data_IF_026504055295
#
_entry.id   IF_026504055295
#
_cell.length_a   1.000
_cell.length_b   1.000
_cell.length_c   1.000
_cell.angle_alpha   90.00
_cell.angle_beta   90.00
_cell.angle_gamma   90.00
#
_symmetry.space_group_name_H-M   'P 1'
#
loop_
_entity.id
_entity.type
_entity.pdbx_description
1 polymer ?
#
# COMPACT_ATOMS: atom_id res chain seq x y z
N UNK A 1 -0.96 -41.75 4.66
CA UNK A 1 -1.76 -42.49 5.99
C UNK A 1 -1.30 -42.25 7.38
N UNK A 2 -1.82 -41.10 7.87
CA UNK A 2 -2.03 -40.68 9.16
C UNK A 2 -3.12 -40.15 9.54
N UNK A 3 -4.21 -41.14 10.18
CA UNK A 3 -5.03 -40.96 11.14
C UNK A 3 -4.85 -39.79 12.24
N UNK A 4 -5.22 -38.73 11.50
CA UNK A 4 -5.51 -37.47 13.04
C UNK A 4 -6.70 -37.50 13.95
N UNK A 5 -6.70 -38.01 15.21
CA UNK A 5 -7.71 -38.33 15.93
C UNK A 5 -8.44 -37.16 16.05
N UNK A 6 -9.80 -37.87 15.98
CA UNK A 6 -10.79 -36.06 16.47
C UNK A 6 -11.12 -36.62 17.95
N UNK A 7 -10.23 -35.79 18.42
CA UNK A 7 -10.15 -35.64 19.83
C UNK A 7 -11.79 -34.68 20.10
N UNK A 8 -12.56 -35.20 20.96
CA UNK A 8 -14.00 -34.59 21.61
C UNK A 8 -13.26 -33.10 21.55
N UNK A 9 -14.85 -32.48 22.03
CA UNK A 9 -14.86 -30.60 21.96
C UNK A 9 -14.93 -30.46 23.67
N UNK A 10 -13.96 -29.78 24.16
CA UNK A 10 -13.38 -29.27 25.29
C UNK A 10 -14.12 -27.94 25.49
N UNK A 11 -15.59 -28.04 25.78
CA UNK A 11 -16.28 -26.36 25.98
C UNK A 11 -15.25 -25.66 27.06
N UNK A 12 -14.24 -24.89 26.06
CA UNK A 12 -13.58 -23.25 27.06
C UNK A 12 -14.93 -22.56 26.08
N UNK A 13 -15.40 -21.69 27.10
CA UNK A 13 -15.90 -20.46 26.83
C UNK A 13 -15.30 -19.49 25.46
N UNK A 14 -15.85 -18.96 24.74
CA UNK A 14 -15.16 -18.11 23.73
C UNK A 14 -14.89 -16.52 23.97
N UNK A 15 -14.15 -16.48 24.82
CA UNK A 15 -13.16 -15.19 25.44
C UNK A 15 -13.32 -14.15 24.24
N UNK A 16 -14.85 -13.69 23.64
CA UNK A 16 -15.19 -12.23 22.58
C UNK A 16 -13.71 -11.22 23.42
N UNK A 17 -13.39 -11.12 24.45
CA UNK A 17 -12.64 -9.99 24.95
C UNK A 17 -11.28 -10.01 24.79
N UNK A 18 -11.07 -11.13 23.86
CA UNK A 18 -9.47 -12.20 23.53
C UNK A 18 -9.13 -10.72 21.99
N UNK A 19 -10.43 -11.34 21.15
CA UNK A 19 -9.83 -11.02 19.84
C UNK A 19 -10.12 -9.04 19.78
N UNK A 20 -10.77 -8.49 20.40
CA UNK A 20 -10.75 -6.67 21.02
C UNK A 20 -9.51 -6.24 21.00
N UNK A 21 -8.51 -7.16 22.50
CA UNK A 21 -7.72 -6.39 22.50
C UNK A 21 -6.63 -6.93 22.13
N UNK A 22 -6.30 -8.10 21.21
CA UNK A 22 -5.07 -8.63 20.57
C UNK A 22 -5.29 -7.80 18.82
N UNK A 23 -6.43 -7.25 18.34
CA UNK A 23 -6.31 -6.53 17.24
C UNK A 23 -5.50 -5.39 17.03
N UNK A 24 -5.47 -4.46 18.47
CA UNK A 24 -4.99 -3.26 18.59
C UNK A 24 -3.56 -3.39 18.83
N UNK A 25 -3.19 -4.47 19.62
CA UNK A 25 -2.25 -5.37 20.42
C UNK A 25 -1.01 -5.10 18.82
N UNK A 26 -1.77 -6.22 18.39
CA UNK A 26 -1.48 -6.33 16.92
C UNK A 26 -1.02 -5.37 15.66
N UNK A 27 -1.65 -4.49 15.86
CA UNK A 27 -1.36 -3.12 15.11
C UNK A 27 -0.22 -2.44 15.84
N UNK A 28 -0.56 -2.14 17.07
CA UNK A 28 0.73 -1.53 17.43
C UNK A 28 1.91 -2.70 17.30
N UNK A 29 2.62 -3.56 17.52
CA UNK A 29 3.46 -4.21 16.83
C UNK A 29 3.76 -4.26 15.40
N UNK A 30 3.20 -3.81 14.55
CA UNK A 30 3.34 -3.87 13.04
C UNK A 30 3.84 -2.23 13.43
N UNK A 31 3.26 -1.38 13.58
CA UNK A 31 3.39 0.05 13.80
C UNK A 31 4.70 -0.02 14.52
N UNK A 32 4.91 -0.33 15.45
CA UNK A 32 6.26 -0.17 16.33
C UNK A 32 7.70 -1.20 15.22
N UNK A 33 7.07 -1.81 14.55
CA UNK A 33 8.44 -2.60 13.61
C UNK A 33 8.25 -1.27 12.56
N UNK A 34 7.78 -0.78 11.91
CA UNK A 34 7.76 -0.01 10.91
C UNK A 34 8.49 1.40 11.48
N UNK A 35 7.88 2.01 12.40
CA UNK A 35 8.93 3.16 13.28
C UNK A 35 10.55 2.84 13.89
N UNK A 36 10.28 1.20 13.86
CA UNK A 36 11.83 0.48 14.40
C UNK A 36 12.80 0.63 13.31
N UNK A 37 12.38 0.22 11.97
CA UNK A 37 13.10 0.24 10.64
C UNK A 37 13.14 1.73 10.10
N UNK A 38 12.30 2.43 10.57
CA UNK A 38 12.25 4.12 9.65
C UNK A 38 13.42 4.71 10.39
N UNK A 39 13.22 4.69 12.24
CA UNK A 39 14.78 4.86 12.94
C UNK A 39 15.74 4.73 12.45
N UNK A 40 15.77 2.71 12.52
CA UNK A 40 17.13 2.29 11.93
C UNK A 40 17.70 2.87 11.10
N UNK A 41 17.00 3.21 9.88
CA UNK A 41 17.49 3.81 8.27
C UNK A 41 18.06 4.97 8.62
N UNK A 42 16.80 5.96 9.07
CA UNK A 42 17.95 7.63 9.85
C UNK A 42 19.35 7.30 10.61
N UNK A 43 19.19 6.71 11.76
CA UNK A 43 20.62 6.08 12.59
C UNK A 43 21.66 5.58 11.80
N UNK A 44 21.52 4.50 10.87
CA UNK A 44 22.57 4.10 9.92
C UNK A 44 22.93 5.13 9.50
N UNK A 45 21.94 5.59 8.88
CA UNK A 45 22.83 7.20 7.68
C UNK A 45 23.66 8.18 8.44
N UNK A 46 23.39 8.12 9.50
CA UNK A 46 23.59 9.56 10.66
C UNK A 46 25.21 8.74 11.23
N UNK A 47 25.11 7.81 11.06
CA UNK A 47 26.31 7.35 11.97
C UNK A 47 27.16 6.84 10.94
N UNK A 48 26.99 6.53 9.52
CA UNK A 48 28.00 6.37 8.91
C UNK A 48 28.82 7.94 7.89
N UNK A 49 27.41 8.55 8.32
CA UNK A 49 27.87 10.10 7.92
C UNK A 49 29.20 10.80 9.07
N UNK A 50 29.09 10.00 10.22
CA UNK A 50 29.67 10.76 10.91
C UNK A 50 31.03 9.77 11.19
N UNK A 51 31.64 8.81 10.60
CA UNK A 51 32.59 7.75 10.25
C UNK A 51 33.73 8.45 9.24
N UNK A 52 34.59 9.21 10.35
CA UNK A 52 35.61 9.88 9.61
C UNK A 52 36.73 8.86 9.46
N UNK A 53 36.91 8.25 8.73
CA UNK A 53 37.64 7.69 7.81
C UNK A 53 38.58 8.37 7.24
N UNK A 54 39.91 8.21 6.67
CA UNK A 54 39.97 9.19 5.42
C UNK A 54 40.10 8.21 3.99
N UNK A 55 40.19 7.13 4.39
CA UNK A 55 40.31 6.24 3.12
C UNK A 55 38.50 5.96 2.16
N UNK A 56 37.57 6.33 2.63
CA UNK A 56 35.92 6.59 2.25
C UNK A 56 35.76 7.92 1.47
N UNK A 57 36.59 9.21 1.82
CA UNK A 57 36.70 10.43 1.53
C UNK A 57 36.82 10.47 -0.31
N UNK A 58 37.05 9.60 -0.70
CA UNK A 58 37.30 10.10 -2.17
C UNK A 58 36.44 9.32 -2.73
N UNK A 59 35.74 7.83 -2.58
CA UNK A 59 34.61 7.42 -2.89
C UNK A 59 33.37 7.38 -1.84
N UNK A 60 33.03 7.96 -1.22
CA UNK A 60 32.22 8.07 0.05
C UNK A 60 30.75 7.81 -0.25
N UNK A 61 30.37 8.31 -1.59
CA UNK A 61 29.04 8.54 -2.08
C UNK A 61 28.92 7.02 -2.67
N UNK A 62 29.77 6.18 -3.17
CA UNK A 62 29.04 4.80 -3.82
C UNK A 62 29.45 3.73 -2.56
N UNK A 63 30.20 4.08 -1.70
CA UNK A 63 30.84 3.37 -0.49
C UNK A 63 29.67 3.24 0.54
N UNK A 64 29.43 4.34 1.24
CA UNK A 64 27.85 4.11 1.92
C UNK A 64 26.98 4.03 1.32
N UNK A 65 26.57 4.35 0.40
CA UNK A 65 25.21 3.69 -0.60
C UNK A 65 25.14 2.18 -1.01
N UNK A 66 26.27 1.57 -1.44
CA UNK A 66 26.65 0.17 -1.39
C UNK A 66 26.30 -0.81 -0.29
N UNK A 67 27.33 -0.38 1.12
CA UNK A 67 27.38 -0.85 2.11
C UNK A 67 25.87 -0.60 3.02
N UNK A 68 25.28 0.60 3.01
CA UNK A 68 23.74 0.74 2.92
C UNK A 68 23.07 -0.20 2.62
N UNK A 69 23.04 -0.67 1.30
CA UNK A 69 22.08 -1.26 -0.01
C UNK A 69 22.36 -2.79 0.97
N UNK A 70 23.58 -3.29 1.31
CA UNK A 70 23.92 -4.53 1.53
C UNK A 70 23.21 -4.73 2.62
N UNK A 71 23.44 -4.24 3.84
CA UNK A 71 22.61 -4.28 5.42
C UNK A 71 21.42 -3.98 5.33
N UNK A 72 20.95 -3.61 4.58
CA UNK A 72 19.25 -3.23 4.16
C UNK A 72 18.83 -4.45 3.79
N UNK A 73 19.44 -4.81 2.84
CA UNK A 73 18.74 -6.50 2.20
C UNK A 73 19.01 -7.42 3.11
N UNK A 74 19.70 -7.77 3.83
CA UNK A 74 20.38 -8.87 4.80
C UNK A 74 19.28 -9.05 5.70
N UNK A 75 19.34 -7.74 6.57
CA UNK A 75 17.87 -7.08 7.45
C UNK A 75 16.47 -7.72 6.77
N UNK A 76 16.75 -7.24 5.58
CA UNK A 76 15.32 -7.44 5.17
C UNK A 76 14.59 -9.20 5.14
N UNK A 77 15.83 -9.60 4.53
CA UNK A 77 15.96 -11.05 4.31
C UNK A 77 15.52 -12.03 5.97
N UNK A 78 16.44 -11.60 6.58
CA UNK A 78 16.34 -11.95 8.01
C UNK A 78 15.03 -11.35 8.73
N UNK A 79 14.25 -10.18 8.38
CA UNK A 79 13.20 -9.84 8.83
C UNK A 79 12.03 -10.98 8.80
N UNK A 80 12.05 -10.69 7.38
CA UNK A 80 10.35 -12.02 6.30
C UNK A 80 10.71 -13.54 7.13
N UNK A 81 11.89 -13.92 7.74
CA UNK A 81 12.01 -15.13 8.19
C UNK A 81 11.31 -15.23 9.92
N UNK A 82 11.75 -13.94 10.24
CA UNK A 82 10.91 -13.55 11.66
C UNK A 82 9.68 -13.27 11.53
N UNK A 83 9.25 -12.69 10.97
CA UNK A 83 7.63 -12.06 10.35
C UNK A 83 6.86 -13.11 9.83
N UNK A 84 7.43 -14.41 9.16
CA UNK A 84 6.70 -16.05 9.06
C UNK A 84 6.21 -16.98 10.58
N UNK A 85 7.30 -16.39 11.26
CA UNK A 85 7.45 -17.10 12.62
C UNK A 85 6.53 -16.75 13.43
N UNK A 86 6.47 -15.46 13.82
CA UNK A 86 5.69 -14.59 14.29
C UNK A 86 4.19 -14.61 14.21
N UNK A 87 3.94 -14.57 12.35
CA UNK A 87 2.57 -14.63 12.25
C UNK A 87 1.74 -15.72 12.43
N UNK A 88 2.67 -17.01 12.51
CA UNK A 88 2.53 -18.25 13.28
C UNK A 88 2.07 -18.20 14.10
N UNK A 89 2.69 -17.88 15.15
CA UNK A 89 3.00 -18.18 16.53
C UNK A 89 1.62 -17.15 16.73
N UNK A 90 1.44 -16.14 16.62
CA UNK A 90 -0.09 -15.04 16.80
C UNK A 90 -1.71 -15.85 16.30
N UNK A 91 -1.20 -16.11 15.06
CA UNK A 91 -2.30 -17.46 14.50
C UNK A 91 -2.28 -18.32 15.49
N UNK A 92 -1.87 -18.89 15.59
CA UNK A 92 -1.86 -20.58 16.91
C UNK A 92 -2.45 -19.88 18.17
N UNK A 93 -2.01 -18.55 18.46
CA UNK A 93 -2.23 -18.00 19.52
C UNK A 93 -3.82 -17.64 19.72
N UNK A 94 -4.76 -17.33 17.87
CA UNK A 94 -6.10 -16.99 18.59
C UNK A 94 -6.53 -17.73 18.84
N UNK A 95 -6.30 -19.37 18.32
CA UNK A 95 -7.18 -20.61 18.49
C UNK A 95 -8.29 -20.74 17.33
N UNK A 96 -8.51 -20.48 16.04
CA UNK A 96 -9.62 -20.22 15.40
C UNK A 96 -10.21 -21.75 15.20
N UNK A 97 -11.97 -21.39 14.88
CA UNK A 97 -12.37 -22.53 15.02
C UNK A 97 -12.34 -23.47 13.57
N UNK A 98 -12.43 -22.66 12.74
CA UNK A 98 -11.43 -23.33 11.05
C UNK A 98 -10.88 -23.33 10.73
N UNK A 99 -10.26 -24.07 9.13
CA UNK A 99 -9.33 -23.57 8.61
C UNK A 99 -8.94 -22.76 8.05
N UNK A 100 -10.15 -22.21 7.26
CA UNK A 100 -10.30 -20.90 6.61
C UNK A 100 -10.56 -19.67 7.68
N UNK A 101 -10.88 -19.61 8.26
CA UNK A 101 -11.08 -18.80 9.84
C UNK A 101 -9.22 -18.47 10.07
N UNK A 102 -8.15 -19.48 9.93
CA UNK A 102 -6.64 -19.83 10.53
C UNK A 102 -6.01 -19.08 8.94
N UNK A 103 -6.46 -19.50 7.87
CA UNK A 103 -5.92 -18.90 6.55
C UNK A 103 -6.34 -17.64 6.42
N UNK A 104 -6.88 -17.07 6.65
CA UNK A 104 -7.81 -15.58 6.66
C UNK A 104 -7.38 -14.47 7.38
N UNK A 105 -6.15 -15.28 9.14
CA UNK A 105 -6.25 -14.18 10.05
C UNK A 105 -4.40 -14.28 9.57
N UNK A 106 -4.06 -15.37 9.58
CA UNK A 106 -3.06 -15.17 9.02
C UNK A 106 -2.16 -14.92 7.74
N UNK A 107 -3.47 -14.78 6.58
CA UNK A 107 -3.16 -13.88 5.48
C UNK A 107 -3.29 -12.73 5.84
N UNK A 108 -3.65 -11.91 6.21
CA UNK A 108 -3.87 -10.47 6.64
C UNK A 108 -2.86 -10.17 7.24
N UNK A 109 -1.89 -10.93 8.57
CA UNK A 109 -0.91 -10.53 9.24
C UNK A 109 0.15 -10.51 8.31
N UNK A 110 0.35 -11.85 7.26
CA UNK A 110 1.41 -11.70 6.88
C UNK A 110 1.45 -10.50 5.57
N UNK A 111 0.32 -10.20 4.94
CA UNK A 111 -0.18 -8.94 4.06
C UNK A 111 0.11 -8.02 4.86
N UNK A 112 0.11 -7.59 5.60
CA UNK A 112 0.18 -5.92 6.52
C UNK A 112 1.63 -5.87 7.05
N UNK A 113 2.22 -6.65 7.44
CA UNK A 113 3.48 -7.41 7.47
C UNK A 113 4.37 -6.48 6.42
N UNK A 114 4.33 -7.92 5.06
CA UNK A 114 4.97 -7.13 3.87
C UNK A 114 4.81 -6.08 3.39
N UNK A 115 3.64 -5.34 3.05
CA UNK A 115 3.26 -4.68 3.08
C UNK A 115 4.03 -3.31 3.23
N UNK A 116 3.84 -2.88 4.97
CA UNK A 116 4.62 -2.05 5.26
C UNK A 116 6.40 -2.32 4.98
N UNK A 117 6.68 -3.51 5.00
CA UNK A 117 7.99 -4.12 5.22
C UNK A 117 8.14 -3.06 3.50
N UNK A 118 7.66 -3.61 2.16
CA UNK A 118 7.96 -3.50 1.53
C UNK A 118 7.38 -1.51 1.27
N UNK A 119 6.77 -0.90 1.17
CA UNK A 119 6.73 0.80 0.81
C UNK A 119 6.91 1.56 2.06
N UNK A 120 7.26 1.31 3.19
CA UNK A 120 7.44 2.15 4.07
C UNK A 120 8.80 2.76 3.58
N UNK A 121 9.88 2.35 2.59
CA UNK A 121 10.76 3.02 2.26
C UNK A 121 10.47 3.94 0.82
N UNK A 122 9.91 3.63 0.46
CA UNK A 122 9.35 4.52 -0.29
C UNK A 122 7.97 5.57 -0.07
N UNK A 123 7.08 5.70 1.46
CA UNK A 123 6.99 6.29 1.93
C UNK A 123 7.38 7.18 2.52
N UNK A 124 8.73 7.00 3.03
CA UNK A 124 9.46 7.70 4.04
C UNK A 124 10.79 8.87 2.79
N UNK A 125 10.46 8.04 1.54
CA UNK A 125 11.00 8.88 0.49
C UNK A 125 10.25 10.47 -0.51
N UNK A 126 8.55 9.49 -0.09
CA UNK A 126 7.91 10.52 -0.94
C UNK A 126 7.65 11.28 -0.08
N UNK A 127 7.42 10.98 1.91
CA UNK A 127 6.52 12.15 2.52
C UNK A 127 7.77 12.92 3.17
N UNK A 128 8.49 12.11 3.90
CA UNK A 128 9.40 12.74 4.72
C UNK A 128 10.72 13.11 4.19
N UNK A 129 11.37 12.53 3.27
CA UNK A 129 12.55 12.94 2.85
C UNK A 129 12.59 14.64 1.99
N UNK A 130 13.97 15.37 2.48
CA UNK A 130 13.79 16.25 2.00
C UNK A 130 12.80 17.65 2.92
N UNK A 131 12.06 17.19 3.73
CA UNK A 131 11.25 18.00 4.83
C UNK A 131 11.34 18.13 5.91
N UNK A 132 12.92 17.22 6.59
CA UNK A 132 12.80 17.45 7.74
C UNK A 132 14.29 17.74 8.21
N UNK A 133 15.11 18.38 7.23
CA UNK A 133 16.86 18.76 6.74
C UNK A 133 16.76 20.16 6.10
N UNK A 134 16.91 21.09 7.33
CA UNK A 134 17.72 22.27 7.07
C UNK A 134 19.32 21.62 6.33
N UNK A 135 19.27 22.90 5.20
CA UNK A 135 20.70 22.79 4.33
C UNK A 135 21.79 21.39 4.28
N UNK A 136 21.67 20.57 3.34
CA UNK A 136 22.74 20.29 2.78
C UNK A 136 21.98 19.58 1.39
N UNK A 137 22.03 20.16 -0.16
CA UNK A 137 21.63 19.37 -1.33
C UNK A 137 21.98 18.78 -1.68
N UNK A 138 21.94 17.63 -1.40
CA UNK A 138 23.10 16.53 -1.87
C UNK A 138 22.31 14.62 -2.23
N UNK A 139 20.48 15.20 -2.52
CA UNK A 139 20.00 14.30 -2.16
C UNK A 139 18.98 14.13 -3.79
N UNK A 140 19.01 14.17 -4.71
CA UNK A 140 18.61 14.80 -5.90
C UNK A 140 18.71 13.74 -6.92
N UNK A 141 19.78 12.56 -6.32
CA UNK A 141 20.24 11.56 -7.56
C UNK A 141 19.81 10.42 -7.52
N UNK A 142 19.16 9.62 -6.31
CA UNK A 142 18.32 9.16 -5.65
C UNK A 142 16.86 8.42 -6.79
N UNK A 143 16.29 9.45 -7.52
CA UNK A 143 15.31 9.16 -8.25
C UNK A 143 15.77 8.48 -9.66
N UNK A 144 16.82 8.55 -9.81
CA UNK A 144 17.30 7.52 -10.83
C UNK A 144 17.57 6.00 -10.67
N UNK A 145 17.10 5.28 -9.54
CA UNK A 145 17.83 4.02 -8.42
C UNK A 145 16.31 3.51 -8.99
N UNK A 146 15.24 3.51 -10.16
CA UNK A 146 13.86 2.35 -10.03
C UNK A 146 14.42 1.32 -11.12
N UNK A 147 15.88 0.81 -10.70
CA UNK A 147 16.08 -0.32 -11.71
C UNK A 147 16.99 -1.62 -10.25
N UNK A 148 16.64 -2.46 -9.80
CA UNK A 148 17.46 -3.59 -9.18
C UNK A 148 16.28 -4.29 -9.26
N UNK A 149 16.09 -5.07 -10.70
CA UNK A 149 15.30 -6.84 -10.01
C UNK A 149 16.26 -7.59 -9.02
N UNK A 150 15.40 -7.68 -8.02
CA UNK A 150 16.16 -8.66 -7.00
C UNK A 150 15.76 -9.96 -6.64
N UNK A 151 15.78 -10.83 -7.58
CA UNK A 151 15.34 -12.30 -7.45
C UNK A 151 15.42 -12.98 -6.20
N UNK A 152 14.18 -13.45 -5.96
CA UNK A 152 13.40 -14.43 -4.73
C UNK A 152 12.76 -15.50 -5.42
N UNK A 153 13.47 -16.38 -5.09
CA UNK A 153 13.16 -18.05 -5.13
C UNK A 153 12.95 -18.23 -3.27
N UNK A 154 11.72 -18.37 -2.90
CA UNK A 154 11.20 -19.68 -2.41
C UNK A 154 9.60 -19.50 -1.63
N UNK A 155 8.82 -20.60 -1.74
CA UNK A 155 7.82 -21.25 -1.26
C UNK A 155 6.69 -20.77 -1.76
N UNK A 156 5.31 -21.46 -2.37
CA UNK A 156 4.48 -21.75 -2.84
C UNK A 156 3.18 -20.69 -1.85
N UNK A 157 3.45 -20.22 -0.64
CA UNK A 157 2.33 -19.29 -0.35
C UNK A 157 2.20 -18.11 -0.29
N UNK A 158 3.65 -17.45 -1.04
CA UNK A 158 3.70 -15.71 -1.55
C UNK A 158 3.19 -15.47 -2.66
N UNK A 159 2.42 -16.19 -3.44
CA UNK A 159 2.90 -15.70 -5.46
C UNK A 159 1.08 -14.77 -5.05
N UNK A 160 0.28 -15.23 -4.39
CA UNK A 160 -1.02 -13.86 -4.21
C UNK A 160 -0.40 -13.06 -3.53
N UNK A 161 0.31 -12.59 -2.77
CA UNK A 161 0.78 -12.12 -1.66
C UNK A 161 1.64 -10.80 -2.76
N UNK A 162 2.58 -11.75 -3.51
CA UNK A 162 3.41 -10.91 -4.60
C UNK A 162 2.45 -10.30 -6.06
N UNK A 163 1.48 -10.55 -6.08
CA UNK A 163 0.77 -9.84 -6.94
C UNK A 163 -0.29 -9.06 -6.76
N UNK A 164 -0.50 -8.97 -5.55
CA UNK A 164 -1.22 -8.26 -4.61
C UNK A 164 -0.05 -7.06 -3.96
N UNK A 165 0.85 -7.16 -3.63
CA UNK A 165 1.65 -6.18 -3.56
C UNK A 165 2.54 -5.54 -5.16
N UNK A 166 2.49 -6.16 -5.93
CA UNK A 166 2.80 -5.52 -7.20
C UNK A 166 1.36 -4.62 -7.42
N UNK A 167 0.29 -4.89 -7.41
CA UNK A 167 -0.95 -4.46 -7.62
C UNK A 167 -0.73 -3.16 -6.77
N UNK A 168 -0.56 -2.94 -5.34
CA UNK A 168 -0.57 -1.91 -3.94
C UNK A 168 0.27 -1.09 -4.77
N UNK A 169 1.35 -1.83 -5.09
CA UNK A 169 2.78 -0.80 -5.25
C UNK A 169 2.16 -0.04 -6.90
N UNK A 170 1.92 -0.52 -7.76
CA UNK A 170 1.41 0.30 -8.82
C UNK A 170 0.68 1.16 -8.65
N UNK A 171 -0.75 1.03 -8.28
CA UNK A 171 -1.66 1.58 -7.73
C UNK A 171 -1.44 3.32 -6.39
N UNK A 172 -0.64 2.98 -5.65
CA UNK A 172 -0.17 3.38 -4.55
C UNK A 172 0.56 4.93 -5.29
N UNK A 173 1.61 4.76 -6.04
CA UNK A 173 2.38 5.56 -7.13
C UNK A 173 2.19 6.33 -7.54
N UNK A 174 1.04 5.47 -8.91
CA UNK A 174 0.47 5.75 -9.95
C UNK A 174 1.16 7.36 -10.56
N UNK A 175 0.74 8.02 -9.34
CA UNK A 175 0.99 10.05 -9.70
C UNK A 175 2.54 9.85 -9.80
N UNK A 176 3.36 9.19 -9.00
CA UNK A 176 4.72 9.61 -9.40
C UNK A 176 5.53 8.61 -10.28
N UNK A 177 4.81 7.95 -10.75
CA UNK A 177 5.61 6.58 -12.05
C UNK A 177 4.56 6.55 -12.80
N UNK A 178 4.01 7.38 -14.09
CA UNK A 178 2.97 6.61 -14.90
C UNK A 178 2.83 5.57 -15.53
N UNK A 179 4.28 4.78 -15.95
CA UNK A 179 5.08 3.85 -16.81
C UNK A 179 4.74 2.57 -15.74
N UNK A 180 4.38 2.64 -14.18
CA UNK A 180 4.06 1.81 -13.29
C UNK A 180 3.25 0.21 -13.92
N UNK A 181 1.60 0.40 -14.30
CA UNK A 181 1.16 -0.22 -15.07
C UNK A 181 1.89 -1.14 -16.16
N UNK A 182 2.45 -0.92 -17.14
CA UNK A 182 3.07 -1.26 -18.34
C UNK A 182 4.25 -2.51 -17.49
N UNK A 183 4.78 -1.76 -16.55
CA UNK A 183 5.74 -2.67 -16.45
C UNK A 183 4.84 -4.11 -15.33
N UNK A 184 4.23 -3.62 -14.58
CA UNK A 184 3.51 -4.63 -14.10
C UNK A 184 2.41 -5.62 -15.22
N UNK A 185 2.43 -5.16 -16.17
CA UNK A 185 1.42 -6.06 -17.39
C UNK A 185 2.74 -6.92 -17.65
N UNK A 186 3.90 -6.29 -18.28
CA UNK A 186 5.23 -6.81 -18.74
C UNK A 186 5.64 -8.46 -17.60
N UNK A 187 5.37 -7.90 -16.61
CA UNK A 187 5.86 -8.80 -15.08
C UNK A 187 4.88 -9.80 -15.33
N UNK A 188 3.25 -9.82 -15.38
CA UNK A 188 2.27 -10.61 -15.27
C UNK A 188 2.37 -11.40 -16.32
N UNK A 189 3.01 -11.19 -17.66
CA UNK A 189 3.17 -12.03 -18.71
C UNK A 189 3.97 -13.04 -18.71
N UNK A 190 5.03 -12.68 -18.10
CA UNK A 190 6.36 -13.73 -17.51
C UNK A 190 5.84 -14.30 -16.56
N UNK A 191 5.23 -14.03 -15.07
CA UNK A 191 4.96 -14.80 -13.93
C UNK A 191 4.06 -15.84 -14.18
N UNK A 192 2.80 -15.56 -14.76
CA UNK A 192 1.64 -16.57 -15.64
C UNK A 192 2.68 -18.02 -16.30
N UNK A 193 3.62 -17.62 -17.31
CA UNK A 193 4.20 -18.86 -17.66
C UNK A 193 5.03 -19.53 -17.05
N UNK A 194 5.84 -18.59 -15.71
CA UNK A 194 6.65 -19.16 -15.19
C UNK A 194 6.17 -19.98 -14.00
N UNK A 195 4.73 -19.48 -13.42
CA UNK A 195 3.73 -20.23 -12.35
C UNK A 195 2.88 -21.59 -13.22
N UNK A 196 2.54 -21.57 -14.09
CA UNK A 196 2.18 -23.03 -14.80
C UNK A 196 3.33 -23.89 -15.24
N UNK A 197 4.63 -23.43 -15.34
CA UNK A 197 5.46 -24.42 -15.90
C UNK A 197 5.97 -24.92 -14.10
N UNK A 198 6.25 -23.74 -13.07
CA UNK A 198 6.50 -24.91 -12.08
C UNK A 198 5.23 -25.98 -11.72
N UNK A 199 3.98 -25.12 -11.81
CA UNK A 199 2.95 -26.44 -11.09
C UNK A 199 3.38 -27.81 -12.02
N UNK A 200 3.60 -27.55 -13.21
CA UNK A 200 3.71 -28.75 -14.06
C UNK A 200 4.72 -29.72 -14.03
N UNK A 201 5.82 -28.85 -13.61
CA UNK A 201 7.40 -29.98 -13.78
C UNK A 201 7.85 -29.76 -12.66
N UNK A 202 8.09 -29.12 -11.61
CA UNK A 202 8.40 -28.78 -10.12
C UNK A 202 7.90 -29.73 -9.22
N UNK A 203 6.62 -28.87 -9.03
CA UNK A 203 5.47 -29.25 -7.62
C UNK A 203 4.85 -30.50 -8.06
N UNK A 204 4.84 -30.90 -7.10
CA UNK A 204 3.89 -32.51 -6.96
C UNK A 204 2.41 -31.83 -6.81
N UNK A 205 1.38 -32.88 -7.84
CA UNK A 205 -0.31 -32.23 -7.82
C UNK A 205 -0.60 -32.30 -6.43
N UNK A 206 -1.44 -31.17 -6.03
CA UNK A 206 -1.72 -30.53 -4.96
C UNK A 206 -3.05 -31.66 -4.75
N UNK A 207 -4.38 -31.38 -3.76
CA UNK A 207 -5.16 -32.05 -3.99
C UNK A 207 -6.66 -31.33 -4.28
N UNK A 208 -7.38 -31.25 -4.85
CA UNK A 208 -8.51 -30.45 -5.21
C UNK A 208 -9.46 -29.95 -4.50
N UNK A 209 -9.19 -28.83 -4.17
CA UNK A 209 -10.38 -27.72 -3.03
C UNK A 209 -10.99 -26.81 -3.69
N UNK A 210 -12.61 -27.02 -3.54
CA UNK A 210 -13.57 -26.31 -4.43
C UNK A 210 -13.69 -24.42 -3.51
N UNK A 211 -13.24 -23.65 -3.64
CA UNK A 211 -13.44 -22.13 -3.44
C UNK A 211 -14.47 -21.64 -4.18
N UNK A 212 -15.64 -20.69 -3.66
CA UNK A 212 -16.40 -19.92 -4.18
C UNK A 212 -15.69 -18.81 -5.12
N UNK A 213 -14.97 -18.20 -4.30
CA UNK A 213 -14.34 -16.90 -4.27
C UNK A 213 -12.62 -16.96 -3.65
N UNK A 214 -12.23 -15.66 -3.70
CA UNK A 214 -10.74 -15.75 -3.40
C UNK A 214 -10.64 -15.42 -2.19
N UNK A 215 -11.61 -15.18 -1.44
CA UNK A 215 -11.43 -15.50 -0.01
C UNK A 215 -10.79 -13.43 0.68
N UNK A 216 -10.22 -13.43 1.63
CA UNK A 216 -9.81 -12.09 2.21
C UNK A 216 -9.06 -11.07 1.38
N UNK A 217 -8.60 -11.78 -0.02
CA UNK A 217 -7.83 -10.99 -0.47
C UNK A 217 -8.56 -9.57 -1.48
N UNK A 218 -9.96 -10.20 -1.24
CA UNK A 218 -11.22 -9.20 -1.85
C UNK A 218 -11.20 -7.77 -0.94
N UNK A 219 -11.22 -8.10 0.49
CA UNK A 219 -10.94 -6.92 1.08
C UNK A 219 -9.52 -6.34 0.97
N UNK A 220 -8.71 -7.26 0.72
CA UNK A 220 -7.48 -6.41 0.96
C UNK A 220 -7.21 -5.64 -0.17
N UNK A 221 -7.31 -5.91 -1.38
CA UNK A 221 -7.44 -5.28 -2.55
C UNK A 221 -8.60 -3.90 -2.42
N UNK A 222 -9.54 -4.03 -1.84
CA UNK A 222 -10.83 -2.87 -1.08
C UNK A 222 -9.67 -2.11 -0.28
N UNK A 223 -9.36 -2.39 0.56
CA UNK A 223 -8.14 -1.38 1.61
C UNK A 223 -7.18 -0.90 0.75
N UNK A 224 -6.51 -1.57 0.06
CA UNK A 224 -5.53 -0.92 -0.86
C UNK A 224 -5.88 0.20 -1.55
N UNK A 225 -7.03 -0.13 -2.72
CA UNK A 225 -8.29 0.83 -3.18
C UNK A 225 -8.11 2.26 -2.35
N UNK A 226 -8.71 2.01 -1.10
CA UNK A 226 -8.92 3.34 -0.46
C UNK A 226 -7.59 3.98 0.14
N UNK A 227 -6.58 3.10 0.34
CA UNK A 227 -5.02 3.79 0.77
C UNK A 227 -4.50 4.69 -0.54
N UNK A 228 -4.81 3.53 -1.48
CA UNK A 228 -4.55 4.09 -2.91
C UNK A 228 -5.03 6.05 -3.24
N UNK A 229 -6.15 6.52 -3.53
CA UNK A 229 -6.80 7.31 -3.36
C UNK A 229 -6.26 8.72 -2.73
N UNK A 230 -5.77 7.87 -1.41
CA UNK A 230 -5.60 8.73 0.14
C UNK A 230 -4.26 9.62 -0.62
N UNK A 231 -2.80 8.13 -0.91
CA UNK A 231 -1.50 8.53 -1.09
C UNK A 231 -1.45 9.61 -2.04
N UNK A 232 -2.31 8.86 -3.52
CA UNK A 232 -1.73 9.76 -5.00
C UNK A 232 -2.30 11.05 -4.37
N UNK A 233 -3.24 11.91 -3.46
CA UNK A 233 -3.89 13.05 -3.01
C UNK A 233 -2.73 13.42 -2.43
N UNK A 234 -2.17 12.82 -1.53
CA UNK A 234 -0.72 13.45 -0.92
C UNK A 234 -0.02 13.77 -1.57
N UNK A 235 0.88 12.69 -2.76
CA UNK A 235 1.56 12.44 -3.29
C UNK A 235 1.31 14.21 -4.40
N UNK A 236 0.50 13.86 -5.04
CA UNK A 236 0.41 15.05 -5.96
C UNK A 236 0.45 16.46 -5.17
N UNK A 237 -0.46 16.91 -4.19
CA UNK A 237 0.03 18.30 -3.45
C UNK A 237 0.92 18.67 -2.42
N UNK A 238 1.92 16.77 -2.08
CA UNK A 238 2.99 17.44 -1.42
C UNK A 238 4.40 17.41 -2.34
N UNK A 239 4.40 16.29 -2.94
CA UNK A 239 5.59 15.80 -3.26
C UNK A 239 5.89 16.78 -4.90
N UNK A 240 4.58 17.22 -5.27
CA UNK A 240 5.05 17.54 -6.81
C UNK A 240 4.74 19.14 -6.44
N UNK A 241 5.32 19.81 -7.80
CA UNK A 241 5.55 21.22 -8.22
C UNK A 241 4.20 21.87 -8.23
N UNK A 242 3.11 21.03 -8.57
CA UNK A 242 1.73 21.66 -9.14
C UNK A 242 1.27 22.93 -8.46
N UNK A 243 1.20 22.43 -7.34
CA UNK A 243 0.20 23.51 -6.26
C UNK A 243 0.72 24.67 -6.01
N UNK A 244 2.03 24.79 -5.65
CA UNK A 244 2.84 25.83 -5.78
C UNK A 244 2.93 26.96 -7.16
N UNK A 245 3.11 26.18 -8.13
CA UNK A 245 3.17 27.09 -9.56
C UNK A 245 1.81 27.55 -9.71
N UNK A 246 0.69 26.46 -9.11
CA UNK A 246 -0.95 27.07 -9.56
C UNK A 246 -0.70 28.39 -8.49
N UNK A 247 -0.93 28.29 -7.31
CA UNK A 247 -1.09 29.62 -6.29
C UNK A 247 -0.03 30.44 -6.99
N UNK A 248 1.10 30.49 -7.56
CA UNK A 248 2.09 31.45 -8.21
C UNK A 248 1.09 32.45 -9.26
N UNK A 249 1.23 31.35 -10.07
CA UNK A 249 0.22 31.60 -11.28
C UNK A 249 -1.18 32.98 -11.22
N UNK A 250 -2.22 32.21 -10.73
CA UNK A 250 -3.20 33.07 -9.66
C UNK A 250 -3.10 34.15 -8.79
N UNK A 251 -2.03 34.30 -8.16
CA UNK A 251 -2.18 35.00 -7.24
C UNK A 251 -0.49 36.00 -7.28
N UNK A 252 0.34 35.42 -7.28
CA UNK A 252 1.79 36.15 -7.61
C UNK A 252 2.14 36.44 -8.72
N UNK A 253 1.94 35.72 -9.60
CA UNK A 253 2.88 35.92 -11.08
C UNK A 253 2.45 37.24 -11.77
N UNK A 254 2.81 37.42 -12.86
CA UNK A 254 2.31 38.56 -13.58
C UNK A 254 0.63 38.34 -14.16
N UNK A 255 0.40 37.34 -14.21
CA UNK A 255 -1.17 37.11 -14.37
C UNK A 255 -2.08 37.45 -13.41
N UNK A 256 -1.44 37.55 -12.27
CA UNK A 256 -2.28 37.58 -10.59
C UNK A 256 -3.37 38.66 -11.31
N UNK A 257 -4.94 38.25 -11.03
CA UNK A 257 -6.30 38.63 -11.25
C UNK A 257 -6.41 39.20 -12.80
N UNK A 258 -6.15 38.54 -13.64
CA UNK A 258 -6.23 38.71 -15.30
C UNK A 258 -7.37 37.17 -15.47
N UNK A 259 -7.62 36.01 -14.61
CA UNK A 259 -8.72 34.75 -14.69
C UNK A 259 -7.82 33.97 -15.94
N UNK A 260 -6.68 34.01 -16.79
CA UNK A 260 -5.88 33.49 -17.96
C UNK A 260 -4.74 32.90 -17.40
N UNK A 261 -4.31 31.88 -17.11
CA UNK A 261 -3.22 31.42 -17.03
C UNK A 261 -2.68 30.63 -18.12
N UNK A 262 -1.90 31.84 -18.93
CA UNK A 262 -0.71 31.39 -19.84
C UNK A 262 0.48 31.12 -19.63
N UNK A 263 1.28 31.12 -20.69
CA UNK A 263 2.70 30.36 -20.64
C UNK A 263 3.22 31.50 -19.90
N UNK A 264 2.93 33.05 -19.88
CA UNK A 264 4.01 34.20 -19.87
C UNK A 264 3.94 33.97 -18.41
N UNK A 265 2.64 33.59 -17.18
CA UNK A 265 2.49 33.55 -16.44
C UNK A 265 3.56 33.35 -15.11
N UNK A 266 4.13 32.65 -15.58
CA UNK A 266 5.37 31.71 -14.88
C UNK A 266 6.73 32.47 -14.79
N UNK A 267 6.67 33.44 -15.69
CA UNK A 267 7.89 34.34 -15.20
C UNK A 267 8.25 34.62 -14.10
N UNK A 268 9.25 34.90 -13.59
CA UNK A 268 9.78 34.79 -12.39
C UNK A 268 9.63 33.53 -11.12
N UNK A 269 9.17 32.56 -11.59
CA UNK A 269 8.54 31.79 -10.72
C UNK A 269 10.05 30.92 -10.05
N UNK A 270 10.91 30.63 -10.73
CA UNK A 270 11.97 30.11 -9.68
C UNK A 270 12.41 30.93 -9.10
N UNK A 271 12.99 32.23 -9.08
CA UNK A 271 13.11 33.43 -8.24
C UNK A 271 12.60 33.93 -7.24
N UNK A 272 11.13 34.08 -7.09
CA UNK A 272 10.59 34.07 -6.51
C UNK A 272 10.13 32.58 -4.88
N UNK A 273 10.67 31.55 -5.68
CA UNK A 273 10.14 30.04 -4.83
C UNK A 273 11.17 29.73 -3.84
N UNK A 274 12.32 30.79 -3.92
CA UNK A 274 13.98 30.86 -3.39
C UNK A 274 13.73 31.77 -2.42
N UNK A 275 14.28 31.43 -1.08
CA UNK A 275 14.27 31.88 0.02
C UNK A 275 15.72 32.30 0.15
N UNK A 276 15.90 33.88 0.56
CA UNK A 276 17.76 34.36 0.57
C UNK A 276 18.49 33.98 2.00
N UNK A 277 19.45 33.49 2.27
CA UNK A 277 20.11 32.83 3.48
C UNK A 277 21.22 33.64 3.85
N UNK A 278 21.86 34.14 4.83
CA UNK A 278 23.10 34.80 4.79
C UNK A 278 23.65 33.81 5.62
N UNK A 279 25.21 34.18 4.75
CA UNK A 279 25.63 32.61 5.32
C UNK A 279 26.33 32.72 6.64
N UNK A 280 27.09 34.02 7.49
CA UNK A 280 27.14 34.46 8.47
C UNK A 280 26.43 34.63 9.59
N UNK A 281 25.04 33.85 9.25
CA UNK A 281 23.59 33.27 10.46
C UNK A 281 23.43 31.77 10.36
N UNK A 282 25.00 31.10 10.14
CA UNK A 282 24.96 29.67 10.37
C UNK A 282 25.34 29.63 11.81
N UNK A 283 24.83 28.73 12.79
CA UNK A 283 24.91 28.23 14.05
C UNK A 283 26.58 28.03 14.14
N UNK A 284 27.28 27.94 14.86
CA UNK A 284 29.22 27.75 14.81
C UNK A 284 29.47 26.01 14.90
N UNK A 285 27.58 24.91 14.57
CA UNK A 285 28.29 23.88 14.64
C UNK A 285 28.14 23.06 13.63
N UNK A 286 27.03 24.30 12.31
CA UNK A 286 26.70 24.06 11.26
C UNK A 286 27.44 24.83 9.85
N UNK A 287 28.78 25.44 10.35
CA UNK A 287 28.96 26.23 9.61
C UNK A 287 29.58 25.12 8.48
N UNK A 288 29.74 26.03 7.46
CA UNK A 288 30.51 25.40 5.74
C UNK A 288 31.88 25.21 6.29
N UNK A 289 32.57 23.83 6.03
CA UNK A 289 34.49 23.71 6.36
C UNK A 289 34.91 24.53 4.80
N UNK A 290 34.02 25.24 4.28
CA UNK A 290 34.40 25.73 2.66
C UNK A 290 33.46 27.26 2.79
N UNK A 291 34.24 28.49 2.32
CA UNK A 291 34.13 29.80 2.20
C UNK A 291 33.19 30.32 0.88
N UNK A 292 33.02 28.46 0.02
CA UNK A 292 32.42 28.38 -1.55
C UNK A 292 33.39 29.64 -2.34
N UNK A 293 34.64 29.82 -2.25
CA UNK A 293 35.34 30.53 -3.16
C UNK A 293 36.43 29.52 -3.47
N UNK A 294 36.42 28.26 -3.49
CA UNK A 294 36.85 27.45 -4.56
C UNK A 294 35.59 27.62 -6.40
N UNK A 295 34.37 28.04 -6.23
CA UNK A 295 32.82 27.82 -7.34
C UNK A 295 33.24 29.36 -7.94
N UNK A 296 33.46 30.32 -7.51
CA UNK A 296 32.94 31.90 -7.85
C UNK A 296 34.30 32.57 -7.40
N UNK A 297 35.59 32.59 -7.05
CA UNK A 297 36.89 33.23 -6.91
C UNK A 297 36.77 34.07 -5.76
N UNK A 298 35.73 34.36 -5.17
CA UNK A 298 34.74 35.83 -4.23
C UNK A 298 34.06 34.54 -2.94
N UNK A 299 34.57 34.58 -1.75
CA UNK A 299 33.55 34.44 -0.65
C UNK A 299 32.24 34.71 -1.18
N UNK A 300 31.22 33.74 -0.77
CA UNK A 300 29.68 33.96 -0.96
C UNK A 300 29.43 34.66 0.38
N UNK A 301 28.67 35.18 0.17
CA UNK A 301 27.60 36.10 1.27
C UNK A 301 26.06 35.89 1.52
N UNK A 302 25.75 35.41 0.53
CA UNK A 302 23.91 34.58 0.45
C UNK A 302 23.71 33.54 -0.54
N UNK A 303 23.50 32.42 0.28
CA UNK A 303 22.70 31.11 -0.34
C UNK A 303 21.26 31.59 -0.16
N UNK A 304 20.73 30.82 -1.55
CA UNK A 304 19.55 30.32 -1.73
C UNK A 304 19.07 28.79 -1.95
N UNK A 305 18.10 29.06 -0.86
CA UNK A 305 17.38 27.39 -0.68
C UNK A 305 15.85 27.68 -0.59
N UNK A 306 15.32 26.32 -1.23
CA UNK A 306 13.42 26.08 -1.82
C UNK A 306 12.97 26.34 -0.17
N UNK A 307 12.40 27.41 -0.01
CA UNK A 307 11.55 27.90 1.17
C UNK A 307 10.70 29.33 0.99
N UNK A 308 9.52 29.20 1.79
CA UNK A 308 9.07 30.57 1.51
C UNK A 308 9.19 31.30 2.90
N UNK A 309 11.07 31.89 2.91
CA UNK A 309 10.59 32.62 4.24
C UNK A 309 10.92 33.87 3.90
N UNK A 310 10.97 35.47 4.56
CA UNK A 310 11.31 36.23 4.86
C UNK A 310 13.04 36.20 4.63
N UNK A 311 12.99 37.55 3.85
CA UNK A 311 15.02 37.63 3.76
C UNK A 311 15.34 38.31 5.04
N UNK A 312 16.89 38.34 5.16
CA UNK A 312 17.47 38.47 6.69
C UNK A 312 17.63 40.28 6.57
N UNK A 313 17.16 40.93 5.67
CA UNK A 313 16.79 42.49 5.89
C UNK A 313 15.24 42.67 6.63
N UNK A 314 14.44 41.93 6.69
CA UNK A 314 13.10 42.11 7.34
C UNK A 314 12.84 42.35 8.99
N UNK A 315 11.81 42.78 9.26
CA UNK A 315 11.72 43.12 10.56
C UNK A 315 12.09 41.53 11.74
N UNK A 316 11.29 40.81 10.69
CA UNK A 316 11.52 39.13 11.61
C UNK A 316 12.33 38.23 10.04
N UNK A 317 13.57 38.29 10.34
CA UNK A 317 14.31 37.46 9.44
C UNK A 317 13.97 36.37 9.60
N UNK A 318 14.31 35.39 8.32
CA UNK A 318 13.50 34.03 8.39
C UNK A 318 12.42 33.62 8.85
N UNK A 319 11.37 34.10 8.82
CA UNK A 319 9.92 33.68 9.21
C UNK A 319 9.38 33.50 8.32
N UNK A 320 8.06 32.78 8.39
CA UNK A 320 7.41 31.92 7.27
C UNK A 320 6.15 33.58 6.67
N UNK A 321 6.57 33.65 5.60
CA UNK A 321 5.99 34.39 4.47
C UNK A 321 4.55 34.36 3.96
N UNK A 322 3.08 35.27 4.32
CA UNK A 322 2.08 34.75 3.80
C UNK A 322 2.31 33.72 3.01
N UNK A 323 3.29 33.53 1.89
CA UNK A 323 3.32 32.87 0.38
C UNK A 323 2.86 31.25 0.78
N UNK A 324 3.81 30.86 2.28
CA UNK A 324 4.11 29.82 2.64
C UNK A 324 2.57 29.26 2.96
N UNK A 325 2.06 30.24 3.64
CA UNK A 325 0.81 29.82 4.48
C UNK A 325 -0.65 29.34 3.00
N UNK A 326 -0.73 30.33 2.37
CA UNK A 326 -1.21 30.08 0.75
C UNK A 326 -1.22 28.89 -0.08
N UNK A 327 0.17 28.49 -0.03
CA UNK A 327 0.83 27.35 -0.61
C UNK A 327 0.59 26.10 0.44
N UNK A 328 0.43 26.22 1.72
CA UNK A 328 -0.07 25.36 2.47
C UNK A 328 -1.71 24.63 2.14
N UNK A 329 -2.08 25.83 2.59
CA UNK A 329 -4.00 25.87 2.42
C UNK A 329 -3.89 25.18 1.18
N UNK A 330 -3.93 25.75 0.20
CA UNK A 330 -3.99 25.75 -0.89
C UNK A 330 -3.60 23.39 -1.31
N UNK A 331 -2.93 23.45 -0.84
CA UNK A 331 -2.16 21.77 -0.52
C UNK A 331 -3.66 21.17 0.41
N UNK A 332 -3.86 21.70 1.54
CA UNK A 332 -4.89 20.82 2.20
C UNK A 332 -6.48 20.87 1.38
N UNK A 333 -6.57 21.71 0.79
CA UNK A 333 -7.68 22.21 0.17
C UNK A 333 -8.10 21.20 -0.92
N UNK A 334 -6.75 21.17 -1.78
CA UNK A 334 -6.61 20.31 -2.80
C UNK A 334 -6.54 18.63 -2.25
N UNK A 335 -6.52 18.12 -1.20
CA UNK A 335 -6.59 16.98 -0.75
C UNK A 335 -7.42 16.62 -0.81
N UNK A 336 -8.49 17.50 -0.02
CA UNK A 336 -10.21 17.52 0.72
C UNK A 336 -10.70 17.74 -0.68
N UNK A 337 -10.80 18.35 -1.34
CA UNK A 337 -11.46 17.93 -2.84
C UNK A 337 -10.94 16.71 -3.64
N UNK A 338 -9.92 16.66 -3.83
CA UNK A 338 -9.60 15.49 -4.49
C UNK A 338 -10.06 14.02 -3.96
N UNK A 339 -9.80 13.93 -2.78
CA UNK A 339 -10.19 12.65 -2.18
C UNK A 339 -11.95 12.48 -2.41
N UNK A 340 -12.49 13.55 -1.68
CA UNK A 340 -14.12 13.32 -1.88
C UNK A 340 -14.63 13.28 -3.12
N UNK A 341 -13.83 13.70 -4.46
CA UNK A 341 -14.33 13.68 -5.69
C UNK A 341 -14.07 12.28 -6.66
N UNK A 342 -13.07 11.34 -5.65
CA UNK A 342 -12.27 10.36 -6.42
C UNK A 342 -13.63 9.71 -5.71
N UNK A 343 -13.69 9.61 -3.98
CA UNK A 343 -14.44 8.48 -3.69
C UNK A 343 -15.77 8.48 -3.87
N UNK A 344 -16.34 9.73 -4.31
CA UNK A 344 -17.58 9.98 -4.71
C UNK A 344 -17.51 9.49 -6.80
N UNK A 345 -16.74 9.06 -6.97
CA UNK A 345 -17.05 8.58 -8.27
C UNK A 345 -16.32 7.65 -8.43
N UNK A 346 -15.99 6.94 -7.64
CA UNK A 346 -15.36 5.39 -7.21
C UNK A 346 -17.06 4.73 -6.83
N UNK A 347 -17.64 5.15 -5.76
CA UNK A 347 -19.15 4.72 -5.05
C UNK A 347 -20.15 5.04 -6.02
N UNK A 348 -20.22 6.33 -7.09
CA UNK A 348 -21.18 6.39 -8.43
C UNK A 348 -21.06 5.09 -9.30
N UNK A 349 -19.19 4.90 -9.59
CA UNK A 349 -19.42 3.69 -10.30
C UNK A 349 -20.01 1.98 -9.64
N UNK A 350 -19.48 2.04 -8.66
CA UNK A 350 -20.14 1.07 -7.92
C UNK A 350 -21.34 0.63 -7.66
N UNK A 351 -22.22 1.92 -7.65
CA UNK A 351 -23.64 1.98 -7.86
C UNK A 351 -24.05 1.76 -9.31
N UNK A 352 -23.31 2.06 -10.05
CA UNK A 352 -23.54 2.19 -11.86
C UNK A 352 -23.68 0.54 -12.25
N UNK A 353 -22.36 -0.24 -12.05
CA UNK A 353 -21.98 -1.69 -12.37
C UNK A 353 -22.71 -2.50 -11.66
N UNK A 354 -23.73 -3.64 -11.86
CA UNK A 354 -24.32 -4.40 -11.39
C UNK A 354 -23.38 -5.31 -11.23
N UNK A 355 -23.06 -6.28 -9.82
CA UNK A 355 -22.49 -7.00 -9.38
C UNK A 355 -22.57 -8.28 -10.03
N UNK A 356 -23.83 -8.76 -10.57
CA UNK A 356 -24.38 -9.57 -11.06
C UNK A 356 -24.84 -9.48 -12.61
N UNK A 357 -23.89 -10.18 -13.63
CA UNK A 357 -24.24 -10.41 -14.84
C UNK A 357 -25.48 -10.64 -15.19
N UNK A 358 -26.08 -9.91 -16.34
CA UNK A 358 -27.78 -10.33 -16.44
C UNK A 358 -27.67 -12.01 -16.96
N UNK A 359 -27.01 -12.25 -17.55
CA UNK A 359 -26.87 -13.27 -18.37
C UNK A 359 -26.77 -15.18 -17.13
N UNK A 360 -25.98 -14.34 -16.51
CA UNK A 360 -25.51 -15.56 -15.10
C UNK A 360 -27.12 -15.53 -14.09
N UNK A 361 -27.40 -14.53 -14.12
CA UNK A 361 -28.52 -14.20 -13.53
C UNK A 361 -29.80 -14.95 -13.69
N UNK A 362 -30.33 -14.67 -15.07
CA UNK A 362 -31.22 -15.41 -15.85
C UNK A 362 -30.60 -17.08 -15.61
N UNK A 363 -29.44 -17.78 -16.27
CA UNK A 363 -29.25 -18.95 -15.70
C UNK A 363 -30.04 -19.43 -14.56
N UNK A 364 -29.26 -18.67 -13.04
CA UNK A 364 -29.55 -19.42 -11.76
C UNK A 364 -31.07 -19.20 -11.56
N UNK A 365 -31.57 -18.48 -12.26
CA UNK A 365 -33.46 -18.39 -11.79
C UNK A 365 -33.89 -19.88 -12.64
N UNK A 366 -33.40 -19.73 -13.82
CA UNK A 366 -33.95 -20.94 -14.51
C UNK A 366 -33.69 -21.95 -13.98
N UNK A 367 -32.35 -22.44 -12.93
CA UNK A 367 -31.77 -23.62 -12.04
C UNK A 367 -32.93 -23.99 -11.26
N UNK A 368 -33.19 -22.49 -10.64
CA UNK A 368 -33.97 -22.56 -9.26
C UNK A 368 -35.67 -23.22 -9.91
N UNK A 369 -36.23 -22.39 -10.73
CA UNK A 369 -37.33 -23.08 -11.16
C UNK A 369 -37.38 -24.32 -11.61
N UNK A 370 -36.93 -25.36 -12.43
CA UNK A 370 -36.49 -26.24 -12.93
C UNK A 370 -36.41 -26.89 -11.59
N UNK A 371 -35.51 -26.37 -9.88
CA UNK A 371 -35.83 -27.05 -9.30
C UNK A 371 -36.60 -27.51 -8.59
N UNK A 372 -37.62 -26.51 -8.03
CA UNK A 372 -38.27 -26.26 -7.47
C UNK A 372 -39.96 -26.71 -8.57
N UNK A 373 -39.66 -27.17 -9.73
CA UNK A 373 -40.79 -27.69 -10.28
C UNK A 373 -40.88 -29.40 -10.34
N UNK A 374 -39.34 -29.79 -10.28
CA UNK A 374 -38.61 -31.53 -10.01
C UNK A 374 -39.40 -31.35 -8.77
N UNK A 375 -39.11 -31.12 -7.74
CA UNK A 375 -39.60 -30.97 -6.08
C UNK A 375 -41.28 -31.02 -5.94
N UNK A 376 -41.86 -30.32 -7.09
CA UNK A 376 -43.26 -29.93 -6.94
C UNK A 376 -43.89 -31.60 -7.42
N UNK A 377 -43.41 -31.96 -8.26
CA UNK A 377 -43.47 -33.19 -8.95
C UNK A 377 -43.31 -34.61 -8.34
N UNK A 378 -42.46 -34.59 -7.52
CA UNK A 378 -41.86 -35.34 -6.72
C UNK A 378 -42.46 -35.59 -5.68
N UNK A 379 -43.13 -34.12 -5.12
CA UNK A 379 -44.18 -34.03 -3.81
C UNK A 379 -45.81 -35.23 -4.24
N UNK A 380 -46.28 -34.38 -5.53
CA UNK A 380 -46.99 -34.68 -6.01
C UNK A 380 -47.52 -36.67 -6.42
N UNK A 381 -46.24 -37.44 -6.52
CA UNK A 381 -45.86 -38.40 -6.94
C UNK A 381 -46.37 -39.48 -5.79
N UNK A 382 -45.26 -38.64 -4.94
CA UNK A 382 -45.14 -39.18 -3.16
C UNK A 382 -46.72 -39.52 -3.12
N UNK A 383 -47.23 -37.82 -2.83
CA UNK A 383 -48.89 -37.95 -2.65
C UNK A 383 -49.92 -38.89 -2.98
N UNK A 384 -49.56 -39.12 -4.71
CA UNK A 384 -50.09 -40.42 -5.53
C UNK A 384 -50.30 -41.71 -4.73
N UNK A 385 -48.66 -41.63 -4.57
CA UNK A 385 -48.45 -43.19 -4.05
C UNK A 385 -49.28 -43.77 -3.04
N UNK A 386 -49.01 -42.30 -1.51
CA UNK A 386 -49.62 -42.55 -0.40
C UNK A 386 -51.45 -42.82 -0.63
N UNK A 387 -52.20 -41.75 -1.66
CA UNK A 387 -53.48 -42.11 -1.88
C UNK A 387 -53.85 -43.64 -2.61
N UNK A 388 -52.93 -44.06 -3.62
CA UNK A 388 -53.17 -45.45 -3.85
C UNK A 388 -52.30 -46.99 -3.00
N UNK A 389 -51.67 -46.32 -2.46
CA UNK A 389 -51.89 -47.28 -0.90
C UNK A 389 -53.17 -47.67 0.22
N UNK A 390 -53.49 -46.49 0.65
CA UNK A 390 -54.65 -45.76 1.15
C UNK A 390 -56.04 -46.61 0.26
N UNK A 391 -56.24 -46.73 -0.93
CA UNK A 391 -57.07 -46.98 -1.54
C UNK A 391 -56.81 -48.73 -1.65
N UNK A 392 -55.58 -49.26 -1.27
CA UNK A 392 -55.41 -50.69 -1.48
C UNK A 392 -55.36 -51.51 -0.24
N UNK A 393 -55.05 -51.09 0.88
CA UNK A 393 -56.08 -50.99 2.48
C UNK A 393 -57.37 -50.60 2.58
N UNK A 394 -57.96 -50.02 2.01
CA UNK A 394 -59.38 -49.55 2.18
C UNK A 394 -59.79 -51.05 1.14
N UNK A 395 -59.43 -51.42 0.19
CA UNK A 395 -60.11 -52.51 -0.65
C UNK A 395 -59.94 -53.76 -0.11
N UNK A 396 -58.68 -53.96 0.39
CA UNK A 396 -58.34 -55.43 1.49
C UNK A 396 -59.23 -55.58 2.61
N UNK A 397 -59.79 -54.60 3.12
CA UNK A 397 -60.61 -54.75 4.40
C UNK A 397 -62.13 -54.87 3.72
N UNK A 398 -62.46 -54.61 2.36
CA UNK A 398 -63.57 -54.77 2.21
C UNK A 398 -64.15 -56.28 1.57
N UNK A 399 -63.11 -56.70 1.24
CA UNK A 399 -62.75 -58.85 0.51
C UNK A 399 -62.70 -59.71 1.36
N UNK A 400 -63.02 -59.12 2.92
CA UNK A 400 -63.14 -60.52 3.69
C UNK A 400 -64.47 -60.56 4.06
N UNK A 401 -65.56 -61.98 3.42
CA UNK A 401 -67.04 -62.07 3.70
C UNK A 401 -67.26 -62.08 2.55
N UNK A 402 -68.60 -62.99 2.07
CA UNK A 402 -69.30 -64.08 3.28
C UNK A 402 -68.34 -65.51 2.96
#
# INVERSE_FOLDING_TARGET
MRIFQVGAPSLKHPTRVSLALLSPCQICVVIAAVFGIVIYRVVTVSTFAAFKWALIRNNSQVATTGTAVCINFCIIMLLNVLYEKVALLLTNLEQPRTESEWENSFTLKMFLFQFVNLNSSTFYIAFFLGRLQDANGLFFYVLKIYRTPRCLLEADKQVETRRVLQFGFTTIFVAAFPLAPLLALLNNIIEIRLDAYKFVTQWRRPLASRAKDIGIWYGILEGIGILSVITNAFVIAITSDFIPRLVYAYKYGPCAGQGEAGQKCMVGYVNASLSVFRISDFENRSEPESDGSEFSGIPLKYCRYRDYRDPPHSLVPYGYTLQFWHVLAARLAFIIVFEHLVFCIKHLISYLIPDLPKDLRDRMRREKYLIQEMMYEAELERLQKERKERKKNGKAHHNEWP
#
